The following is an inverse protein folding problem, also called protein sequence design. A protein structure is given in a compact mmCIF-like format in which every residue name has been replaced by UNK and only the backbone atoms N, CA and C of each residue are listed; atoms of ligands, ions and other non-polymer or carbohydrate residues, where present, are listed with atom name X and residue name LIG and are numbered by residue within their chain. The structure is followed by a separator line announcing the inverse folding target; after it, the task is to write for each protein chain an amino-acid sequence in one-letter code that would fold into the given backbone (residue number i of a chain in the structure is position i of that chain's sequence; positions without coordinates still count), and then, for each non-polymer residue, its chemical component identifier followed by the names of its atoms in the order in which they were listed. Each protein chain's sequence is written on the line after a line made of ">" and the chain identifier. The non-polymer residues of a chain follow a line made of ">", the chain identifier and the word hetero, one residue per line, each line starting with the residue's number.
data_IF_474159279209
#
_entry.id   IF_474159279209
#
_cell.length_a   1.000
_cell.length_b   1.000
_cell.length_c   1.000
_cell.angle_alpha   90.00
_cell.angle_beta   90.00
_cell.angle_gamma   90.00
#
_symmetry.space_group_name_H-M   'P 1'
#
loop_
_entity.id
_entity.type
_entity.pdbx_description
1 polymer ?
#
# COMPACT_ATOMS: atom_id res chain seq x y z
N UNK A 1 -5.95 19.48 -7.36
CA UNK A 1 -5.76 17.46 -7.66
C UNK A 1 -6.05 17.01 -6.24
N UNK A 2 -6.89 15.91 -6.33
CA UNK A 2 -7.13 15.50 -4.35
C UNK A 2 -6.22 14.56 -5.11
N UNK A 3 -5.12 14.54 -3.59
CA UNK A 3 -3.75 13.73 -3.65
C UNK A 3 -4.20 12.35 -3.30
N UNK A 4 -3.45 10.88 -4.28
CA UNK A 4 -3.65 9.94 -4.08
C UNK A 4 -3.10 9.22 -2.79
N UNK A 5 -3.87 8.50 -1.84
CA UNK A 5 -3.09 7.61 -0.79
C UNK A 5 -4.16 6.19 -0.90
N UNK A 6 -3.51 5.58 -0.33
CA UNK A 6 -4.37 3.81 0.48
C UNK A 6 -3.35 2.97 -0.19
N UNK A 7 -3.58 1.80 -0.71
CA UNK A 7 -2.40 0.62 -1.16
C UNK A 7 -1.62 0.86 -2.33
N UNK A 8 -2.10 2.09 -3.34
CA UNK A 8 -1.30 2.96 -3.98
C UNK A 8 -1.25 4.49 -3.39
N UNK A 9 0.76 4.74 -3.77
CA UNK A 9 0.57 5.98 -3.49
C UNK A 9 0.55 7.14 -2.01
N UNK A 10 0.46 6.27 -1.30
CA UNK A 10 1.11 6.78 0.40
C UNK A 10 2.23 7.45 0.16
N UNK A 11 3.02 7.48 -1.14
CA UNK A 11 4.39 9.00 -0.63
C UNK A 11 3.95 9.57 -1.08
N UNK A 12 2.32 10.13 -1.94
CA UNK A 12 1.95 11.51 -2.82
C UNK A 12 1.17 12.01 -1.86
N UNK A 13 1.16 11.56 -0.36
CA UNK A 13 -0.24 12.28 0.25
C UNK A 13 1.13 13.41 1.06
N UNK A 14 2.04 13.29 1.13
CA UNK A 14 3.20 14.09 1.44
C UNK A 14 3.43 14.18 3.22
N UNK A 15 2.60 13.26 4.06
CA UNK A 15 2.66 12.67 5.41
C UNK A 15 4.35 12.64 6.07
N UNK A 16 4.58 12.02 5.10
CA UNK A 16 6.12 11.58 5.52
C UNK A 16 6.24 9.92 6.83
N UNK A 17 4.70 9.50 6.09
CA UNK A 17 4.98 8.38 7.21
C UNK A 17 3.98 7.20 6.16
N UNK A 18 5.18 5.99 6.24
CA UNK A 18 4.68 4.96 5.24
C UNK A 18 4.47 4.02 6.47
N UNK A 19 3.30 3.93 6.39
CA UNK A 19 2.57 2.59 7.05
C UNK A 19 2.45 1.48 6.65
N UNK A 20 3.14 0.47 7.08
CA UNK A 20 2.84 -1.23 6.81
C UNK A 20 2.10 -1.92 7.46
N UNK A 21 0.96 -2.35 6.13
CA UNK A 21 0.20 -2.92 6.79
C UNK A 21 0.12 -4.70 7.38
N UNK A 22 -0.73 -5.53 7.17
CA UNK A 22 -0.20 -6.82 7.42
C UNK A 22 0.43 -7.58 6.57
N UNK A 23 1.14 -8.22 6.20
CA UNK A 23 1.77 -9.18 5.82
C UNK A 23 1.54 -10.79 5.86
N UNK A 24 0.88 -11.22 4.35
CA UNK A 24 0.78 -12.72 4.83
C UNK A 24 2.02 -13.65 4.90
N UNK A 25 2.44 -14.60 5.72
CA UNK A 25 3.07 -15.73 5.55
C UNK A 25 3.78 -16.56 4.99
N UNK A 26 4.97 -16.38 3.81
CA UNK A 26 4.78 -17.05 2.89
C UNK A 26 6.31 -18.27 3.44
N UNK A 27 6.51 -18.20 4.55
CA UNK A 27 7.33 -19.17 5.28
C UNK A 27 7.40 -20.67 4.92
N UNK A 28 6.01 -21.14 4.68
CA UNK A 28 5.58 -22.67 4.35
C UNK A 28 5.88 -22.79 3.04
N UNK A 29 6.43 -21.75 1.79
CA UNK A 29 6.39 -22.05 0.67
C UNK A 29 7.65 -22.64 0.00
N UNK A 30 8.53 -22.31 1.24
CA UNK A 30 9.75 -23.22 0.96
C UNK A 30 10.35 -24.29 2.08
N UNK A 31 11.14 -24.91 2.08
CA UNK A 31 11.21 -26.19 2.79
C UNK A 31 11.99 -25.62 4.14
N UNK A 32 11.43 -24.46 4.78
CA UNK A 32 12.04 -23.74 5.92
C UNK A 32 13.16 -23.31 5.10
N UNK A 33 13.35 -22.65 4.32
CA UNK A 33 14.89 -22.16 3.75
C UNK A 33 14.32 -20.84 3.12
N UNK A 34 15.11 -19.72 3.58
CA UNK A 34 14.84 -18.23 2.40
C UNK A 34 15.56 -18.77 0.72
N UNK A 35 14.27 -18.80 0.25
CA UNK A 35 13.92 -18.25 -1.69
C UNK A 35 15.63 -18.13 -2.16
N UNK A 36 16.43 -18.77 -1.91
CA UNK A 36 17.94 -18.72 -2.83
C UNK A 36 17.93 -19.29 -4.44
N UNK A 37 17.01 -20.54 -4.73
CA UNK A 37 16.75 -20.46 -5.78
C UNK A 37 15.66 -21.53 -6.22
N UNK A 38 14.31 -21.54 -7.01
CA UNK A 38 13.41 -22.12 -7.31
C UNK A 38 13.65 -23.29 -8.71
N UNK A 39 13.83 -24.32 -7.85
CA UNK A 39 13.69 -25.69 -8.88
C UNK A 39 12.73 -26.58 -8.92
N UNK A 40 12.00 -26.49 -7.96
CA UNK A 40 10.65 -27.37 -8.10
C UNK A 40 9.66 -27.41 -6.63
N UNK A 41 8.36 -27.66 -7.22
CA UNK A 41 7.27 -27.42 -6.54
C UNK A 41 6.73 -26.38 -6.03
N UNK A 42 5.59 -25.70 -6.92
CA UNK A 42 5.02 -24.66 -6.12
C UNK A 42 4.02 -25.02 -5.55
N UNK A 43 3.38 -24.28 -4.13
CA UNK A 43 2.63 -24.24 -3.21
C UNK A 43 1.46 -23.69 -3.41
N UNK A 44 0.00 -23.98 -3.23
CA UNK A 44 -1.08 -22.91 -2.99
C UNK A 44 -0.69 -22.15 -1.50
N UNK A 45 -0.81 -20.93 -1.90
CA UNK A 45 -1.24 -19.91 -1.25
C UNK A 45 -2.28 -19.30 -1.27
N UNK A 46 -2.84 -19.01 -0.14
CA UNK A 46 -4.30 -17.91 0.20
C UNK A 46 -3.68 -16.98 0.76
N UNK A 47 -4.11 -16.12 0.51
CA UNK A 47 -3.45 -14.12 0.93
C UNK A 47 -4.47 -14.28 1.94
N UNK A 48 -4.46 -13.82 3.00
CA UNK A 48 -5.13 -13.09 4.21
C UNK A 48 -4.89 -11.74 4.73
N UNK A 49 -4.04 -11.24 4.43
CA UNK A 49 -3.70 -10.04 5.18
C UNK A 49 -4.43 -8.72 4.39
N UNK A 50 -3.80 -8.98 3.15
CA UNK A 50 -4.29 -7.71 2.39
C UNK A 50 -4.05 -6.05 2.68
N UNK A 51 -3.27 -6.20 3.25
CA UNK A 51 -2.19 -4.89 3.59
C UNK A 51 -3.62 -4.06 4.24
N UNK A 52 -4.28 -4.60 5.03
CA UNK A 52 -5.09 -4.32 6.13
C UNK A 52 -3.88 -3.47 7.62
N UNK A 53 -4.56 -1.98 7.56
CA UNK A 53 -3.63 -1.67 8.79
C UNK A 53 -2.92 -0.40 8.40
N UNK A 54 -2.59 -0.69 7.24
CA UNK A 54 -1.89 0.50 5.80
C UNK A 54 -2.71 0.97 5.11
N UNK A 55 -4.39 0.54 5.02
CA UNK A 55 -4.78 1.08 4.27
C UNK A 55 -6.59 1.96 4.92
N UNK A 56 -7.11 2.78 4.69
CA UNK A 56 -8.39 2.96 5.89
C UNK A 56 -9.63 2.21 5.59
N UNK A 57 -9.92 1.51 7.11
CA UNK A 57 -11.10 0.49 6.72
C UNK A 57 -10.41 -0.88 6.54
N UNK A 58 -11.02 -1.49 5.71
CA UNK A 58 -10.70 -2.90 5.87
C UNK A 58 -11.00 -3.37 4.16
N UNK A 59 -10.18 -4.81 3.62
CA UNK A 59 -10.27 -5.18 2.20
C UNK A 59 -11.81 -4.63 1.53
N UNK A 60 -13.20 -4.89 2.54
CA UNK A 60 -14.83 -4.33 2.23
C UNK A 60 -14.72 -3.53 1.37
N UNK A 61 -14.25 -2.55 1.60
CA UNK A 61 -14.39 -0.99 1.73
C UNK A 61 -13.45 -0.76 0.00
N UNK A 62 -12.53 -1.52 -0.25
CA UNK A 62 -11.90 -1.49 -1.77
C UNK A 62 -12.12 -2.36 -3.00
N UNK A 63 -13.55 -2.95 -2.57
CA UNK A 63 -14.16 -3.89 -3.32
C UNK A 63 -14.76 -2.67 -4.53
N UNK A 64 -15.17 -3.22 -5.91
CA UNK A 64 -15.36 -2.69 -6.97
C UNK A 64 -16.31 -3.28 -7.86
N UNK A 65 -17.44 -2.78 -8.50
CA UNK A 65 -18.54 -3.42 -9.12
C UNK A 65 -17.94 -4.07 -10.47
N UNK A 66 -16.78 -4.06 -10.75
CA UNK A 66 -15.89 -4.87 -12.19
C UNK A 66 -14.78 -4.36 -12.16
N UNK A 67 -13.82 -4.88 -12.99
CA UNK A 67 -12.38 -5.45 -13.59
C UNK A 67 -12.03 -3.83 -14.10
N UNK A 68 -12.33 -2.49 -14.28
CA UNK A 68 -12.22 -1.45 -14.60
C UNK A 68 -13.10 -0.59 -13.93
N UNK A 69 -14.12 -0.84 -13.09
CA UNK A 69 -14.71 0.13 -12.23
C UNK A 69 -13.85 0.89 -10.96
N UNK A 70 -13.75 2.16 -10.93
CA UNK A 70 -12.80 2.93 -9.93
C UNK A 70 -13.58 3.44 -8.74
N UNK A 71 -14.65 3.22 -8.61
CA UNK A 71 -15.60 3.35 -7.59
C UNK A 71 -15.94 2.65 -6.28
N UNK A 72 -15.30 2.78 -5.14
CA UNK A 72 -15.03 2.39 -4.07
C UNK A 72 -14.93 3.55 -2.42
N UNK A 73 -15.11 2.78 -1.42
CA UNK A 73 -15.25 3.51 -0.34
C UNK A 73 -14.35 5.01 -0.14
N UNK A 74 -13.29 4.32 -0.58
CA UNK A 74 -12.04 5.80 -0.33
C UNK A 74 -11.50 6.10 -1.44
N UNK A 75 -12.52 5.82 -2.73
CA UNK A 75 -12.07 6.46 -4.07
C UNK A 75 -11.35 7.78 -4.14
N UNK A 76 -10.73 8.14 -5.21
CA UNK A 76 -10.31 9.48 -5.41
C UNK A 76 -10.28 9.60 -6.97
N UNK A 77 -10.80 8.90 -7.57
CA UNK A 77 -10.73 8.83 -9.32
C UNK A 77 -11.94 9.50 -9.69
N UNK A 78 -11.74 11.15 -10.42
CA UNK A 78 -12.82 11.83 -10.80
C UNK A 78 -13.06 12.45 -9.89
N UNK A 79 -12.48 12.69 -8.51
CA UNK A 79 -12.83 13.64 -7.28
C UNK A 79 -12.00 15.19 -7.72
N UNK A 80 -13.08 16.06 -7.18
CA UNK A 80 -12.62 17.42 -6.73
C UNK A 80 -12.16 17.94 -5.50
N UNK A 81 -12.42 17.47 -4.72
CA UNK A 81 -12.05 17.27 -3.50
C UNK A 81 -12.13 16.06 -2.47
N UNK A 82 -11.32 15.51 -1.69
CA UNK A 82 -11.33 14.65 -0.66
C UNK A 82 -10.90 14.98 0.88
N UNK A 83 -11.35 14.33 1.82
CA UNK A 83 -10.61 15.01 2.92
C UNK A 83 -8.93 14.33 2.96
N UNK A 84 -7.96 14.63 3.70
CA UNK A 84 -6.70 14.18 3.87
C UNK A 84 -6.73 12.37 4.20
N UNK A 85 -5.82 12.03 4.50
CA UNK A 85 -5.98 10.75 4.71
C UNK A 85 -6.12 10.81 6.49
N UNK A 86 -6.89 9.95 6.81
CA UNK A 86 -7.01 9.57 8.44
C UNK A 86 -5.88 8.69 8.56
N UNK A 87 -4.21 9.18 8.98
CA UNK A 87 -3.75 8.44 9.75
C UNK A 87 -3.73 7.96 11.03
N UNK A 88 -4.53 8.16 11.53
CA UNK A 88 -5.14 7.74 13.13
C UNK A 88 -5.97 6.63 12.72
N UNK A 89 -6.82 6.22 12.16
CA UNK A 89 -7.13 4.95 11.17
C UNK A 89 -6.45 3.56 10.90
N UNK A 90 -5.39 3.88 11.11
CA UNK A 90 -4.48 2.89 10.32
C UNK A 90 -3.64 2.48 11.68
N UNK A 91 -3.76 1.15 11.32
CA UNK A 91 -3.02 -0.09 12.62
C UNK A 91 -1.59 -0.32 12.42
N UNK A 92 -1.62 -0.24 11.39
CA UNK A 92 0.10 -0.86 10.56
C UNK A 92 0.86 -0.58 11.66
N UNK A 93 1.94 -0.77 10.89
CA UNK A 93 3.87 -0.81 11.77
C UNK A 93 3.55 1.01 10.62
N UNK A 94 4.19 1.97 11.82
CA UNK A 94 4.86 3.02 11.16
C UNK A 94 6.35 3.27 10.74
N UNK A 95 6.94 2.80 9.38
CA UNK A 95 8.32 3.65 9.26
C UNK A 95 8.66 4.80 8.89
N UNK A 96 9.86 5.13 9.13
CA UNK A 96 10.22 6.41 8.50
C UNK A 96 10.13 6.62 6.99
N UNK A 97 9.43 7.44 6.06
CA UNK A 97 9.13 7.23 4.53
C UNK A 97 11.20 7.19 4.04
N UNK A 98 11.25 6.42 3.57
CA UNK A 98 12.64 6.51 2.89
C UNK A 98 12.81 7.72 1.78
N UNK A 99 13.67 8.67 2.40
CA UNK A 99 13.56 10.22 1.48
C UNK A 99 14.15 9.82 0.55
N UNK A 100 13.40 9.46 -0.71
CA UNK A 100 14.01 9.40 -2.10
C UNK A 100 14.38 11.00 -2.30
N UNK A 101 15.24 11.34 -1.69
CA UNK A 101 16.25 12.51 -1.93
C UNK A 101 16.29 12.62 -3.43
N UNK A 102 15.38 13.77 -3.97
CA UNK A 102 15.99 14.63 -5.15
C UNK A 102 16.92 14.78 -5.64
N UNK A 103 18.20 14.34 -6.39
CA UNK A 103 19.14 15.16 -6.31
C UNK A 103 18.46 16.40 -6.48
N UNK A 104 18.94 17.69 -6.09
CA UNK A 104 18.51 18.65 -6.60
C UNK A 104 19.11 19.79 -7.75
N UNK A 105 17.75 19.94 -8.42
CA UNK A 105 18.07 20.64 -9.34
C UNK A 105 18.44 22.28 -8.67
N UNK A 106 19.97 22.57 -9.26
CA UNK A 106 20.72 24.30 -8.79
C UNK A 106 20.34 24.50 -10.13
N UNK A 107 19.29 25.72 -9.48
CA UNK A 107 19.09 26.94 -10.13
C UNK A 107 20.33 27.87 -9.77
N UNK A 108 21.13 27.70 -10.86
CA UNK A 108 22.31 28.62 -10.75
C UNK A 108 20.84 30.09 -10.94
N UNK A 109 21.56 31.23 -10.23
CA UNK A 109 21.43 32.16 -10.20
C UNK A 109 22.29 32.99 -10.93
#
# INVERSE_FOLDING_TARGET
>A
AVKPHGLLGQTYDCDHKEVNGMRDDYSHLDDGRPTASRRGAGGHVTTRAKAEGAIEGTLEHYKVSSDFATEFTFSRFDRISAPVRNVSALSGTVGIAHTFAHPGHEAGR
#
